data_IF_009169743125
#
_entry.id   IF_009169743125
#
_cell.length_a   1.000
_cell.length_b   1.000
_cell.length_c   1.000
_cell.angle_alpha   90.00
_cell.angle_beta   90.00
_cell.angle_gamma   90.00
#
_symmetry.space_group_name_H-M   'P 1'
#
loop_
_entity.id
_entity.type
_entity.pdbx_description
1 polymer ?
#
# COMPACT_ATOMS: atom_id res chain seq x y z
N UNK A 1 -13.75 -17.77 5.58
CA UNK A 1 -12.63 -17.29 5.49
C UNK A 1 -12.48 -16.13 5.44
N UNK A 2 -11.27 -15.24 6.37
CA UNK A 2 -11.21 -13.99 7.53
C UNK A 2 -10.87 -13.09 5.68
N UNK A 3 -11.57 -11.81 5.98
CA UNK A 3 -11.33 -11.16 4.60
C UNK A 3 -10.35 -9.79 4.72
N UNK A 4 -9.10 -9.92 3.68
CA UNK A 4 -8.47 -8.76 3.84
C UNK A 4 -9.00 -7.83 2.79
N UNK A 5 -9.19 -6.85 3.21
CA UNK A 5 -9.31 -5.28 1.83
C UNK A 5 -8.28 -4.65 2.05
N UNK A 6 -8.02 -4.59 0.53
CA UNK A 6 -6.48 -3.62 0.03
C UNK A 6 -7.25 -2.13 -0.71
N UNK A 7 -7.27 -1.60 -0.16
CA UNK A 7 -7.37 -0.03 -0.90
C UNK A 7 -6.49 0.50 -1.81
N UNK A 8 -6.56 1.33 -2.76
CA UNK A 8 -6.25 1.82 -3.84
C UNK A 8 -6.49 3.23 -3.69
N UNK A 9 -5.30 4.03 -3.12
CA UNK A 9 -5.68 5.52 -2.17
C UNK A 9 -5.63 6.23 -3.54
N UNK A 10 -5.25 6.95 -4.42
CA UNK A 10 -4.98 7.44 -5.48
C UNK A 10 -6.01 7.09 -6.53
N UNK A 11 -7.06 5.55 -6.84
CA UNK A 11 -7.42 5.66 -7.53
C UNK A 11 -8.75 6.11 -7.10
N UNK A 12 -8.96 5.96 -5.49
CA UNK A 12 -10.61 6.33 -5.41
C UNK A 12 -10.23 8.01 -5.14
N UNK A 13 -9.07 8.29 -4.76
CA UNK A 13 -8.95 9.66 -4.68
C UNK A 13 -9.32 10.89 -6.33
N UNK A 14 -8.82 10.16 -7.17
CA UNK A 14 -8.87 11.06 -8.23
C UNK A 14 -10.47 10.66 -8.72
N UNK A 15 -11.22 9.68 -8.28
CA UNK A 15 -12.61 9.24 -8.33
C UNK A 15 -13.10 10.39 -7.83
N UNK A 16 -13.07 10.35 -6.46
CA UNK A 16 -14.05 11.69 -6.09
C UNK A 16 -13.87 12.73 -6.15
N UNK A 17 -12.43 13.44 -6.69
CA UNK A 17 -12.03 14.71 -7.40
C UNK A 17 -13.13 14.54 -8.21
N UNK A 18 -13.27 14.00 -9.24
CA UNK A 18 -13.97 14.01 -10.82
C UNK A 18 -15.37 14.34 -10.31
N UNK A 19 -15.49 12.65 -9.18
CA UNK A 19 -17.15 13.02 -9.27
C UNK A 19 -17.79 13.96 -8.53
N UNK A 20 -16.85 14.83 -7.82
CA UNK A 20 -17.41 16.18 -7.11
C UNK A 20 -17.25 17.37 -7.82
N UNK A 21 -16.29 17.26 -9.54
CA UNK A 21 -15.95 18.31 -9.89
C UNK A 21 -16.78 19.60 -10.31
N UNK A 22 -17.93 19.08 -10.43
CA UNK A 22 -19.52 20.16 -11.27
C UNK A 22 -19.67 20.71 -9.50
N UNK A 23 -20.12 20.26 -8.87
CA UNK A 23 -20.20 20.82 -7.08
C UNK A 23 -19.51 20.64 -6.08
N UNK A 24 -18.26 21.34 -6.19
CA UNK A 24 -17.32 20.95 -4.87
C UNK A 24 -17.74 21.45 -3.17
N UNK A 25 -17.79 20.57 -2.44
CA UNK A 25 -17.73 20.90 -0.71
C UNK A 25 -16.53 21.29 -0.48
N UNK A 26 -17.18 22.25 0.29
CA UNK A 26 -15.84 23.36 0.66
C UNK A 26 -15.75 23.65 2.20
N UNK A 27 -15.26 23.59 2.88
CA UNK A 27 -14.72 24.00 4.62
C UNK A 27 -15.56 25.49 4.58
N UNK A 28 -15.29 25.88 6.14
CA UNK A 28 -15.54 27.57 6.32
C UNK A 28 -14.23 28.02 5.75
N UNK A 29 -12.84 27.61 5.76
CA UNK A 29 -11.32 28.13 5.03
C UNK A 29 -11.50 27.87 3.78
N UNK A 30 -12.38 27.88 2.59
CA UNK A 30 -12.17 27.59 1.43
C UNK A 30 -11.91 26.40 0.99
N UNK A 31 -11.16 25.46 1.92
CA UNK A 31 -10.63 24.00 1.25
C UNK A 31 -11.38 23.37 0.44
N UNK A 32 -11.45 22.79 -0.68
CA UNK A 32 -12.47 21.73 -1.08
C UNK A 32 -11.85 20.48 -0.18
N UNK A 33 -13.12 19.93 0.39
CA UNK A 33 -13.40 18.85 0.61
C UNK A 33 -13.42 17.64 0.55
N UNK A 34 -14.11 17.56 -0.76
CA UNK A 34 -14.69 17.00 -1.44
C UNK A 34 -14.04 15.28 -2.07
N UNK A 35 -13.05 15.57 -1.65
CA UNK A 35 -11.89 13.92 -2.03
C UNK A 35 -12.00 13.37 -0.32
N UNK A 36 -11.64 14.13 0.25
CA UNK A 36 -11.61 14.06 1.74
C UNK A 36 -12.84 12.84 2.52
N UNK A 37 -14.19 13.79 2.06
CA UNK A 37 -15.67 13.35 2.27
C UNK A 37 -16.00 11.89 1.61
N UNK A 38 -15.54 11.97 0.08
CA UNK A 38 -15.80 10.40 -0.19
C UNK A 38 -15.09 9.68 -0.24
N UNK A 39 -13.84 10.01 -0.18
CA UNK A 39 -12.86 8.95 0.83
C UNK A 39 -13.36 8.41 1.97
N UNK A 40 -13.45 9.06 2.85
CA UNK A 40 -13.86 8.89 4.41
C UNK A 40 -14.83 8.37 4.29
N UNK A 41 -15.93 8.83 3.74
CA UNK A 41 -17.44 7.71 3.57
C UNK A 41 -17.48 6.51 3.34
N UNK A 42 -16.65 6.30 2.06
CA UNK A 42 -16.42 4.62 1.72
C UNK A 42 -15.55 3.63 2.31
N UNK A 43 -14.22 4.55 3.05
CA UNK A 43 -13.86 3.56 4.11
C UNK A 43 -14.94 3.36 5.23
N UNK A 44 -15.58 4.13 5.88
CA UNK A 44 -16.57 3.63 7.08
C UNK A 44 -17.55 2.79 6.04
N UNK A 45 -17.98 3.06 4.83
CA UNK A 45 -19.35 1.81 4.19
C UNK A 45 -18.19 0.32 4.24
N UNK A 46 -17.38 0.67 3.52
CA UNK A 46 -16.39 -0.41 3.85
C UNK A 46 -16.64 -1.32 5.26
N UNK A 47 -15.74 -0.67 6.41
CA UNK A 47 -15.99 -1.25 7.56
C UNK A 47 -17.21 -1.43 8.38
N UNK A 48 -18.50 -0.64 8.06
CA UNK A 48 -19.53 -1.20 8.52
C UNK A 48 -20.47 -2.24 7.47
N UNK A 49 -20.18 -2.53 6.05
CA UNK A 49 -20.72 -3.63 4.85
C UNK A 49 -20.26 -4.70 5.50
N UNK A 50 -18.84 -4.58 4.92
CA UNK A 50 -18.18 -5.71 4.76
C UNK A 50 -17.36 -6.49 6.35
N UNK A 51 -17.22 -6.17 7.13
CA UNK A 51 -16.45 -5.69 8.19
C UNK A 51 -15.49 -6.86 7.71
N UNK A 52 -14.48 -6.02 7.80
CA UNK A 52 -13.30 -6.57 6.95
C UNK A 52 -12.60 -7.26 8.16
N UNK A 53 -11.54 -8.61 8.42
CA UNK A 53 -10.76 -8.36 9.39
C UNK A 53 -9.64 -7.95 9.14
N UNK A 54 -9.09 -7.45 8.08
CA UNK A 54 -7.95 -7.04 7.63
C UNK A 54 -7.88 -5.92 6.64
N UNK A 55 -6.95 -4.74 6.66
CA UNK A 55 -7.49 -3.76 5.70
C UNK A 55 -6.47 -2.66 5.97
N UNK A 56 -6.39 -2.20 4.77
CA UNK A 56 -4.94 -1.35 4.46
C UNK A 56 -4.94 -0.75 3.24
N UNK A 57 -4.46 0.95 3.31
CA UNK A 57 -4.78 1.82 2.26
C UNK A 57 -3.29 1.82 1.64
N UNK A 58 -3.16 1.69 0.54
CA UNK A 58 -1.71 1.89 -0.74
C UNK A 58 -1.65 3.25 -0.93
N UNK A 59 -0.70 3.67 -0.82
CA UNK A 59 -0.31 4.98 -1.73
C UNK A 59 0.88 4.65 -2.50
N UNK A 60 0.83 5.61 -3.90
CA UNK A 60 1.93 5.91 -4.63
C UNK A 60 3.02 6.82 -3.97
N UNK A 61 4.22 6.23 -3.62
CA UNK A 61 5.45 7.18 -3.01
C UNK A 61 5.84 8.23 -4.08
N UNK A 62 6.41 9.29 -2.90
CA UNK A 62 6.95 10.43 -4.06
C UNK A 62 8.36 9.89 -4.50
N UNK A 63 8.06 10.53 -5.55
CA UNK A 63 9.56 10.05 -6.76
C UNK A 63 9.69 8.99 -7.58
N UNK A 64 8.29 8.66 -7.91
CA UNK A 64 7.95 7.35 -8.90
C UNK A 64 8.68 6.10 -8.51
N UNK A 65 8.51 5.24 -9.45
CA UNK A 65 8.54 3.74 -9.20
C UNK A 65 9.67 3.36 -10.45
N UNK A 66 9.95 2.27 -10.00
CA UNK A 66 10.75 1.36 -10.81
C UNK A 66 10.82 1.18 -12.57
N UNK A 67 9.43 1.10 -12.44
CA UNK A 67 8.80 1.47 -13.80
C UNK A 67 9.53 2.88 -15.10
N UNK A 68 9.91 4.02 -14.47
CA UNK A 68 10.37 5.10 -14.63
C UNK A 68 12.05 5.50 -15.43
N UNK A 69 12.51 4.48 -14.37
CA UNK A 69 14.19 3.74 -14.37
C UNK A 69 14.31 2.98 -15.72
N UNK A 70 13.32 2.09 -16.04
CA UNK A 70 13.15 1.54 -16.91
C UNK A 70 12.72 2.22 -18.31
N UNK A 71 11.22 2.76 -18.41
CA UNK A 71 11.00 3.65 -19.41
C UNK A 71 10.75 5.13 -18.63
N UNK A 72 11.06 6.30 -19.32
CA UNK A 72 11.66 7.14 -18.59
C UNK A 72 10.11 8.08 -19.28
N UNK A 73 9.66 7.86 -20.25
CA UNK A 73 8.65 8.37 -20.99
C UNK A 73 7.29 7.30 -20.02
N UNK A 74 7.47 6.76 -18.88
CA UNK A 74 6.49 6.12 -18.09
C UNK A 74 5.34 7.17 -17.83
N UNK A 75 4.06 7.07 -18.01
CA UNK A 75 3.25 7.95 -16.99
C UNK A 75 3.83 9.50 -17.68
N UNK A 76 4.55 10.18 -18.47
CA UNK A 76 4.92 11.04 -18.73
C UNK A 76 3.83 12.15 -19.67
N UNK A 77 2.88 11.50 -20.19
CA UNK A 77 1.68 11.98 -20.44
C UNK A 77 0.60 12.55 -19.81
N UNK A 78 0.86 12.43 -18.48
CA UNK A 78 -0.46 12.55 -16.90
C UNK A 78 -0.27 14.22 -16.79
N UNK A 79 -1.29 14.78 -16.95
CA UNK A 79 -1.51 16.29 -16.23
C UNK A 79 -0.61 16.01 -14.91
N UNK A 80 -0.65 17.55 -14.71
CA UNK A 80 0.26 17.63 -13.19
C UNK A 80 -1.33 17.25 -12.19
N UNK A 81 -0.54 17.07 -10.95
CA UNK A 81 -1.56 16.80 -10.20
C UNK A 81 -2.59 18.05 -9.87
N UNK A 82 -3.82 17.86 -9.83
CA UNK A 82 -4.60 19.23 -9.20
C UNK A 82 -4.48 20.00 -7.75
N UNK A 83 -3.94 20.73 -7.59
CA UNK A 83 -3.87 21.31 -6.40
C UNK A 83 -4.71 21.16 -5.36
N UNK A 84 -6.24 20.68 -5.61
CA UNK A 84 -6.92 20.30 -4.45
C UNK A 84 -7.21 18.92 -4.21
N UNK A 85 -6.22 18.25 -5.11
CA UNK A 85 -5.84 17.02 -4.45
C UNK A 85 -4.43 16.70 -3.84
N UNK A 86 -3.90 17.76 -4.12
CA UNK A 86 -2.28 17.83 -3.48
C UNK A 86 -2.54 18.20 -1.83
N UNK A 87 -3.81 18.78 -1.76
CA UNK A 87 -4.39 19.55 -0.63
C UNK A 87 -5.09 18.61 0.24
N UNK A 88 -5.56 17.52 -0.31
CA UNK A 88 -6.50 16.42 0.03
C UNK A 88 -5.53 15.22 0.70
N UNK A 89 -4.42 15.15 0.02
CA UNK A 89 -3.88 13.54 0.28
C UNK A 89 -3.61 13.83 1.66
N UNK A 90 -2.78 14.30 2.49
CA UNK A 90 -2.34 14.49 3.76
C UNK A 90 -3.52 14.36 4.66
N UNK A 91 -4.99 14.94 4.56
CA UNK A 91 -5.84 14.95 5.32
C UNK A 91 -6.36 13.44 4.81
N UNK A 92 -6.59 13.03 3.94
CA UNK A 92 -6.71 11.43 3.58
C UNK A 92 -5.47 10.31 4.19
N UNK A 93 -4.71 10.40 4.46
CA UNK A 93 -3.83 9.76 5.03
C UNK A 93 -3.75 9.93 6.83
N UNK A 94 -3.94 11.12 7.23
CA UNK A 94 -4.35 11.23 8.99
C UNK A 94 -5.54 11.02 9.19
N UNK A 95 -6.73 10.73 8.67
CA UNK A 95 -7.72 10.19 8.54
C UNK A 95 -8.07 8.75 8.93
N UNK A 96 -7.39 8.49 8.15
CA UNK A 96 -6.42 6.64 7.55
C UNK A 96 -6.46 5.67 8.64
N UNK A 97 -5.38 6.69 9.07
CA UNK A 97 -4.48 6.75 10.19
C UNK A 97 -5.29 6.67 11.56
N UNK A 98 -6.06 7.65 11.66
CA UNK A 98 -6.93 8.12 13.01
C UNK A 98 -8.15 6.75 12.86
N UNK A 99 -8.05 6.61 11.79
CA UNK A 99 -9.43 5.18 11.69
C UNK A 99 -8.63 3.98 12.46
N UNK A 100 -7.19 4.02 12.62
CA UNK A 100 -6.47 3.13 12.84
C UNK A 100 -6.35 2.16 11.78
N UNK A 101 -6.37 2.28 10.13
CA UNK A 101 -6.12 1.60 9.27
C UNK A 101 -4.29 2.33 8.72
N UNK A 102 -3.23 1.07 8.40
CA UNK A 102 -2.28 1.48 8.14
C UNK A 102 -2.26 1.71 6.67
N UNK A 103 -1.37 3.31 6.76
CA UNK A 103 -0.66 3.41 5.33
C UNK A 103 -0.13 2.74 4.77
N UNK A 104 -0.24 2.10 3.74
CA UNK A 104 0.88 1.31 2.76
C UNK A 104 1.60 1.94 1.57
N UNK A 105 2.79 2.19 2.11
CA UNK A 105 3.53 3.35 1.12
C UNK A 105 5.35 2.76 1.09
N UNK A 106 5.79 2.06 0.21
CA UNK A 106 7.03 1.45 -0.32
C UNK A 106 7.83 2.32 -1.32
N UNK A 107 9.22 2.89 -1.21
CA UNK A 107 9.79 3.32 -2.13
C UNK A 107 10.17 2.89 -3.20
N UNK A 108 9.52 3.54 -4.69
CA UNK A 108 10.19 2.52 -5.70
C UNK A 108 9.46 1.85 -6.20
N UNK A 109 7.97 1.90 -5.62
CA UNK A 109 6.97 0.66 -5.94
C UNK A 109 5.64 1.72 -5.72
N UNK A 110 4.86 1.49 -7.07
CA UNK A 110 3.53 2.13 -6.88
C UNK A 110 2.59 0.94 -6.14
N UNK A 111 1.62 1.73 -5.62
CA UNK A 111 0.36 1.40 -4.78
C UNK A 111 -0.07 -0.06 -5.56
N UNK A 112 -0.35 -0.49 -6.47
CA UNK A 112 -0.69 -2.16 -7.63
C UNK A 112 -0.10 -2.86 -7.13
N UNK A 113 1.63 -2.50 -7.31
CA UNK A 113 2.63 -3.28 -6.32
C UNK A 113 2.87 -3.83 -5.23
N UNK A 114 2.12 -2.78 -4.38
CA UNK A 114 2.11 -3.29 -3.03
C UNK A 114 1.03 -3.92 -2.63
N UNK A 115 0.09 -3.12 -2.98
CA UNK A 115 -1.44 -4.41 -3.07
C UNK A 115 -1.47 -5.61 -3.69
N UNK A 116 -0.79 -5.71 -5.15
CA UNK A 116 -0.69 -6.78 -5.49
C UNK A 116 0.55 -7.91 -4.42
N UNK A 117 1.72 -7.49 -4.16
CA UNK A 117 2.19 -8.44 -3.20
C UNK A 117 1.40 -8.87 -2.26
N UNK A 118 0.70 -7.70 -1.15
CA UNK A 118 -0.20 -8.19 -0.15
C UNK A 118 -1.12 -9.46 -0.24
N UNK A 119 -1.72 -9.01 -1.41
CA UNK A 119 -3.24 -9.44 -2.25
C UNK A 119 -2.31 -11.18 -2.41
N UNK A 120 -1.23 -11.38 -3.24
CA UNK A 120 -0.48 -12.95 -3.25
C UNK A 120 -0.81 -13.14 -2.01
N UNK A 121 0.54 -12.94 -1.15
CA UNK A 121 0.79 -13.38 -0.02
C UNK A 121 -0.57 -13.78 1.12
N UNK A 122 -1.41 -12.52 0.85
CA UNK A 122 -2.93 -12.96 1.87
C UNK A 122 -3.41 -14.12 1.39
N UNK A 123 -3.57 -14.03 0.23
CA UNK A 123 -4.41 -15.61 -1.03
C UNK A 123 -3.57 -16.53 -0.01
N UNK A 124 -2.21 -16.95 0.08
CA UNK A 124 -1.20 -17.95 0.44
C UNK A 124 -1.92 -18.28 2.27
N UNK A 125 -1.90 -17.10 2.67
CA UNK A 125 -1.89 -17.35 4.11
C UNK A 125 -3.65 -17.56 4.42
N UNK A 126 -4.32 -17.69 3.09
CA UNK A 126 -6.04 -18.47 3.07
C UNK A 126 -6.52 -17.67 3.38
N UNK A 127 -6.59 -15.74 3.39
CA UNK A 127 -7.68 -14.93 3.32
C UNK A 127 -8.35 -15.27 2.17
N UNK A 128 -9.72 -14.35 2.02
CA UNK A 128 -10.22 -13.75 1.04
C UNK A 128 -9.78 -12.45 0.92
N UNK A 129 -9.47 -12.45 -0.69
CA UNK A 129 -8.79 -10.68 -0.45
C UNK A 129 -9.73 -10.15 -1.56
N UNK A 130 -9.83 -8.57 -1.34
CA UNK A 130 -10.67 -8.23 -2.10
C UNK A 130 -9.62 -6.53 -1.98
N UNK A 131 -9.28 -6.71 -3.65
CA UNK A 131 -8.73 -5.34 -4.12
C UNK A 131 -9.90 -4.52 -4.15
N UNK A 132 -9.54 -3.19 -3.96
CA UNK A 132 -10.61 -1.83 -4.06
C UNK A 132 -10.03 -0.82 -4.85
N UNK A 133 -10.18 -0.86 -6.16
CA UNK A 133 -9.79 -0.36 -7.02
C UNK A 133 -10.84 -0.06 -8.20
N UNK A 134 -10.59 1.03 -9.14
CA UNK A 134 -11.33 0.67 -10.56
C UNK A 134 -10.76 0.22 -11.65
N UNK A 135 -9.17 0.40 -11.34
CA UNK A 135 -8.30 -0.21 -12.13
C UNK A 135 -8.51 -1.41 -13.10
N UNK A 136 -8.53 -1.39 -14.00
CA UNK A 136 -8.38 -2.65 -15.23
C UNK A 136 -7.23 -3.79 -15.01
N UNK A 137 -6.24 -3.17 -14.44
CA UNK A 137 -4.87 -4.00 -14.79
C UNK A 137 -4.80 -4.46 -13.65
N UNK A 138 -5.63 -4.66 -12.46
CA UNK A 138 -5.95 -5.69 -11.26
C UNK A 138 -6.20 -6.75 -11.78
N UNK A 139 -7.23 -6.78 -12.95
CA UNK A 139 -7.43 -8.53 -13.25
C UNK A 139 -6.40 -8.94 -14.01
N UNK A 140 -5.58 -8.96 -14.04
CA UNK A 140 -4.21 -9.98 -13.40
C UNK A 140 -4.16 -10.93 -12.33
N UNK A 141 -4.50 -10.46 -11.54
CA UNK A 141 -4.19 -11.10 -9.86
C UNK A 141 -5.44 -11.34 -9.61
N UNK A 142 -6.78 -11.73 -10.58
CA UNK A 142 -8.14 -12.16 -9.46
C UNK A 142 -7.57 -13.82 -9.88
N UNK A 143 -8.06 -14.07 -9.00
CA UNK A 143 -7.95 -15.70 -8.80
C UNK A 143 -9.36 -16.29 -7.68
N UNK A 144 -9.67 -17.32 -7.53
CA UNK A 144 -10.80 -17.75 -6.69
C UNK A 144 -11.29 -17.01 -5.19
N UNK A 145 -9.87 -17.23 -4.52
CA UNK A 145 -9.48 -16.00 -3.21
C UNK A 145 -9.24 -14.69 -3.52
N UNK A 146 -9.21 -14.06 -4.65
CA UNK A 146 -8.51 -12.57 -5.15
C UNK A 146 -9.45 -12.20 -5.94
N UNK A 147 -10.27 -10.69 -5.40
CA UNK A 147 -11.59 -10.20 -6.39
C UNK A 147 -10.90 -8.81 -6.16
N UNK A 148 -10.94 -7.95 -7.46
CA UNK A 148 -11.50 -6.32 -7.05
C UNK A 148 -12.86 -5.96 -6.55
N UNK A 149 -12.75 -5.11 -6.07
CA UNK A 149 -14.08 -5.05 -5.34
C UNK A 149 -14.11 -3.61 -5.53
N UNK A 150 -15.71 -2.93 -6.54
CA UNK A 150 -15.26 -1.82 -7.43
C UNK A 150 -16.88 -0.94 -7.19
N UNK A 151 -16.45 0.35 -6.48
CA UNK A 151 -17.99 1.02 -6.69
C UNK A 151 -18.46 0.90 -7.86
N UNK A 152 -19.72 0.53 -7.93
CA UNK A 152 -20.80 0.91 -9.39
C UNK A 152 -21.64 2.18 -8.69
N UNK A 153 -21.57 3.31 -9.31
CA UNK A 153 -22.91 4.28 -9.06
C UNK A 153 -22.51 4.87 -7.61
N UNK A 154 -23.53 5.78 -6.92
CA UNK A 154 -22.97 6.13 -5.46
C UNK A 154 -23.12 4.91 -4.57
N UNK A 155 -23.91 3.65 -4.28
CA UNK A 155 -24.09 2.81 -3.45
C UNK A 155 -24.03 1.57 -3.88
N UNK A 156 -23.99 1.41 -5.00
CA UNK A 156 -23.56 -0.53 -5.50
C UNK A 156 -22.15 -0.72 -5.58
N UNK A 157 -21.89 -1.86 -5.66
CA UNK A 157 -20.60 -2.55 -5.56
C UNK A 157 -20.86 -3.66 -6.31
N UNK A 158 -19.74 -3.78 -7.54
CA UNK A 158 -19.36 -4.43 -8.48
C UNK A 158 -18.23 -5.09 -7.60
N UNK A 159 -18.25 -6.59 -7.67
CA UNK A 159 -17.28 -7.79 -7.43
C UNK A 159 -16.77 -8.62 -8.81
N UNK A 160 -15.34 -8.61 -9.04
CA UNK A 160 -15.03 -8.60 -10.59
C UNK A 160 -14.20 -10.58 -9.78
N UNK A 161 -14.76 -11.35 -10.39
CA UNK A 161 -14.16 -12.29 -9.91
C UNK A 161 -13.54 -13.18 -11.61
N UNK A 162 -12.89 -14.45 -11.29
CA UNK A 162 -12.79 -14.83 -12.61
C UNK A 162 -13.41 -14.71 -14.11
N UNK A 163 -15.31 -14.96 -13.49
CA UNK A 163 -15.62 -15.24 -14.55
C UNK A 163 -15.83 -13.73 -14.85
N UNK A 164 -16.16 -12.60 -14.44
CA UNK A 164 -15.95 -11.68 -14.85
C UNK A 164 -14.91 -11.12 -15.95
N UNK A 165 -13.37 -11.83 -15.23
CA UNK A 165 -12.52 -11.68 -16.28
C UNK A 165 -12.63 -12.02 -17.66
N UNK A 166 -12.85 -13.80 -17.55
CA UNK A 166 -13.56 -14.62 -18.53
C UNK A 166 -14.69 -14.10 -19.52
N UNK A 167 -15.63 -13.69 -19.21
CA UNK A 167 -16.50 -12.98 -20.11
C UNK A 167 -16.22 -11.59 -20.75
N UNK A 168 -15.13 -10.83 -20.17
CA UNK A 168 -14.43 -9.96 -20.63
C UNK A 168 -13.70 -9.82 -21.52
N UNK A 169 -12.37 -11.15 -21.21
CA UNK A 169 -11.39 -11.17 -22.29
C UNK A 169 -10.90 -12.56 -22.75
N UNK A 170 -12.25 -13.40 -22.20
CA UNK A 170 -12.18 -14.12 -23.14
C UNK A 170 -11.34 -15.49 -22.96
N UNK A 171 -10.46 -15.48 -21.91
CA UNK A 171 -9.40 -15.96 -20.74
C UNK A 171 -9.51 -17.00 -19.92
N UNK A 172 -8.91 -17.55 -20.13
CA UNK A 172 -9.26 -18.83 -18.52
C UNK A 172 -8.16 -18.73 -17.23
N UNK A 173 -7.15 -18.25 -17.87
CA UNK A 173 -6.19 -17.60 -17.21
C UNK A 173 -6.13 -15.98 -17.05
N UNK A 174 -6.38 -15.27 -15.74
CA UNK A 174 -6.39 -14.19 -15.43
C UNK A 174 -5.06 -13.57 -15.34
N UNK A 175 -3.56 -14.21 -15.13
CA UNK A 175 -2.86 -13.79 -15.50
C UNK A 175 -2.05 -13.01 -16.79
N UNK A 176 -2.86 -13.45 -17.64
CA UNK A 176 -2.43 -13.13 -19.42
C UNK A 176 -3.45 -11.71 -19.57
N UNK A 177 -4.23 -11.30 -18.33
CA UNK A 177 -4.46 -10.06 -18.39
C UNK A 177 -3.53 -8.64 -18.97
N UNK A 178 -2.15 -8.97 -18.15
CA UNK A 178 -1.22 -8.55 -18.59
C UNK A 178 -0.59 -8.26 -19.96
N UNK A 179 -0.52 -9.51 -20.59
CA UNK A 179 -0.58 -9.70 -22.06
C UNK A 179 -1.05 -9.48 -23.07
N UNK A 180 -2.41 -9.52 -22.45
CA UNK A 180 -3.09 -8.67 -23.27
C UNK A 180 -2.92 -6.73 -23.20
N UNK A 181 -2.82 -6.44 -22.01
CA UNK A 181 -2.48 -4.92 -22.04
C UNK A 181 -1.01 -4.82 -22.49
N UNK A 182 0.29 -5.65 -22.67
CA UNK A 182 0.98 -5.19 -23.46
C UNK A 182 0.93 -5.12 -25.09
N UNK A 183 -0.02 -6.41 -25.72
CA UNK A 183 -0.54 -6.30 -27.11
C UNK A 183 -0.90 -5.20 -27.55
N UNK A 184 -2.06 -4.71 -26.22
CA UNK A 184 -2.89 -2.94 -26.86
C UNK A 184 -2.27 -2.05 -26.76
N UNK A 185 -1.58 -1.91 -25.13
CA UNK A 185 -0.64 -0.64 -24.83
C UNK A 185 -1.85 0.04 -23.80
N UNK A 186 -1.40 0.81 -23.13
CA UNK A 186 -1.88 2.14 -21.92
C UNK A 186 -1.75 3.21 -22.47
N UNK A 187 -2.75 3.67 -22.89
CA UNK A 187 -2.76 5.29 -22.99
C UNK A 187 -2.42 5.68 -21.78
N UNK A 188 -2.93 5.34 -20.84
CA UNK A 188 -3.24 6.18 -19.51
C UNK A 188 -1.80 5.92 -18.72
N UNK A 189 -0.97 5.16 -19.18
CA UNK A 189 0.45 5.60 -18.72
C UNK A 189 1.73 5.61 -19.52
N UNK A 190 1.45 6.09 -20.60
CA UNK A 190 1.92 5.89 -21.70
C UNK A 190 2.42 5.04 -22.25
N UNK A 191 1.92 3.37 -21.82
CA UNK A 191 2.88 2.31 -22.50
C UNK A 191 2.47 2.22 -24.04
N UNK A 192 3.21 2.34 -25.03
CA UNK A 192 3.12 1.99 -26.46
C UNK A 192 2.44 0.55 -26.45
N UNK A 193 1.38 0.07 -27.15
CA UNK A 193 0.96 -1.00 -27.99
C UNK A 193 1.33 -1.28 -29.24
N UNK A 194 1.44 -2.44 -29.50
CA UNK A 194 1.19 -3.14 -30.97
C UNK A 194 0.83 -2.01 -32.09
N UNK A 195 1.12 -1.36 -32.91
CA UNK A 195 0.39 -0.36 -34.02
C UNK A 195 -0.61 -1.35 -34.87
N UNK A 196 -2.11 -0.87 -34.80
CA UNK A 196 -2.75 -1.57 -35.09
C UNK A 196 -3.44 -2.66 -34.89
N UNK A 197 -2.73 -2.97 -33.13
CA UNK A 197 -3.71 -4.11 -32.38
C UNK A 197 -4.41 -2.97 -31.18
N UNK A 198 -5.75 -3.40 -30.96
CA UNK A 198 -6.35 -2.72 -30.19
C UNK A 198 -6.81 -4.12 -29.27
N UNK A 199 -7.52 -3.70 -28.25
CA UNK A 199 -8.11 -4.77 -27.52
C UNK A 199 -8.66 -5.94 -27.78
N UNK A 200 -9.58 -5.66 -28.54
CA UNK A 200 -10.48 -6.72 -29.33
C UNK A 200 -9.57 -7.86 -29.95
N UNK A 201 -8.17 -7.24 -30.62
CA UNK A 201 -7.61 -8.19 -31.61
C UNK A 201 -6.54 -8.38 -30.62
N UNK A 202 -5.94 -7.89 -29.62
CA UNK A 202 -5.32 -8.58 -28.21
C UNK A 202 -5.70 -9.92 -27.42
N UNK A 203 -6.85 -9.67 -27.36
CA UNK A 203 -7.52 -10.47 -26.59
C UNK A 203 -8.01 -11.86 -27.72
N UNK A 204 -7.79 -11.44 -29.01
CA UNK A 204 -7.61 -12.86 -29.65
C UNK A 204 -6.73 -13.36 -30.15
N UNK A 205 -5.61 -12.86 -29.93
CA UNK A 205 -4.20 -13.17 -30.10
C UNK A 205 -3.90 -13.77 -28.82
N UNK A 206 -4.45 -13.68 -27.50
CA UNK A 206 -3.99 -14.25 -26.25
C UNK A 206 -4.59 -15.19 -25.99
N UNK A 207 -5.89 -15.41 -26.66
CA UNK A 207 -6.70 -16.78 -26.42
C UNK A 207 -6.29 -18.00 -27.30
N UNK A 208 -5.52 -17.31 -28.43
CA UNK A 208 -4.72 -19.04 -29.53
C UNK A 208 -3.62 -18.85 -29.25
N UNK A 209 -2.72 -17.95 -28.95
CA UNK A 209 -1.68 -18.13 -28.61
C UNK A 209 -1.08 -17.80 -27.12
N UNK A 210 -1.89 -17.45 -26.17
CA UNK A 210 -1.70 -17.65 -24.68
C UNK A 210 -0.60 -15.98 -24.83
N UNK A 211 0.42 -16.48 -24.01
CA UNK A 211 1.69 -15.17 -23.53
C UNK A 211 2.12 -14.39 -25.06
N UNK A 212 2.66 -13.62 -24.21
CA UNK A 212 3.58 -12.43 -25.12
C UNK A 212 4.75 -13.64 -25.65
N UNK A 213 5.59 -14.19 -24.90
CA UNK A 213 6.66 -14.63 -25.83
C UNK A 213 6.23 -16.11 -26.55
N UNK A 214 5.23 -16.55 -26.82
CA UNK A 214 4.11 -17.58 -26.99
C UNK A 214 4.16 -16.63 -28.29
N UNK A 215 3.41 -15.71 -28.78
CA UNK A 215 3.06 -15.03 -29.84
C UNK A 215 4.27 -14.48 -30.91
N UNK A 216 5.05 -14.03 -29.53
CA UNK A 216 6.41 -13.69 -30.50
C UNK A 216 7.14 -14.57 -31.25
N UNK A 217 7.60 -15.39 -30.23
CA UNK A 217 7.55 -16.78 -31.52
C UNK A 217 6.88 -17.70 -32.37
N UNK A 218 5.87 -17.20 -32.80
CA UNK A 218 4.78 -17.58 -33.64
C UNK A 218 4.23 -16.81 -34.65
N UNK A 219 5.50 -15.75 -34.34
CA UNK A 219 4.90 -14.37 -35.21
C UNK A 219 4.65 -14.59 -36.48
N UNK A 220 5.46 -15.65 -37.06
CA UNK A 220 5.43 -15.95 -38.88
C UNK A 220 4.20 -16.37 -39.29
N UNK A 221 3.22 -16.96 -38.18
CA UNK A 221 2.30 -18.16 -38.51
C UNK A 221 0.72 -17.19 -37.95
N UNK A 222 0.87 -15.87 -37.69
CA UNK A 222 0.12 -14.96 -37.63
C UNK A 222 -0.45 -14.83 -38.47
N UNK A 223 -1.91 -14.84 -39.53
CA UNK A 223 -1.97 -14.95 -40.67
C UNK A 223 -2.39 -13.26 -40.64
N UNK A 224 -1.49 -12.31 -41.45
CA UNK A 224 -1.90 -10.82 -42.09
C UNK A 224 -0.83 -9.95 -41.58
N UNK A 225 -1.11 -8.86 -42.18
CA UNK A 225 0.30 -7.95 -41.38
C UNK A 225 0.54 -7.58 -39.48
N UNK A 226 -0.49 -8.61 -39.23
CA UNK A 226 -0.02 -8.19 -37.76
C UNK A 226 0.64 -9.42 -37.10
N UNK A 227 1.14 -10.18 -37.66
CA UNK A 227 2.47 -11.41 -37.39
C UNK A 227 3.81 -10.15 -37.34
N UNK A 228 3.47 -9.59 -38.99
CA UNK A 228 4.83 -8.63 -39.53
C UNK A 228 5.31 -7.66 -38.20
N UNK A 229 4.37 -7.55 -37.74
CA UNK A 229 4.16 -5.76 -36.96
C UNK A 229 5.01 -6.46 -35.79
N UNK A 230 4.09 -7.64 -35.33
CA UNK A 230 4.73 -8.19 -34.19
C UNK A 230 5.61 -8.54 -33.93
N UNK A 231 6.20 -9.31 -34.88
CA UNK A 231 7.91 -9.58 -35.41
C UNK A 231 8.72 -7.92 -34.96
N UNK A 232 8.54 -7.18 -35.55
CA UNK A 232 9.27 -5.86 -35.88
C UNK A 232 9.14 -5.05 -34.23
N UNK A 233 8.27 -5.61 -33.43
CA UNK A 233 7.68 -4.85 -32.27
C UNK A 233 8.63 -5.58 -31.04
N UNK A 234 8.97 -6.67 -31.53
CA UNK A 234 9.71 -7.74 -30.53
C UNK A 234 10.41 -7.00 -29.07
N UNK A 235 11.65 -6.82 -29.03
CA UNK A 235 11.75 -6.35 -27.20
C UNK A 235 10.74 -5.05 -27.05
N UNK A 236 10.00 -4.09 -27.48
CA UNK A 236 8.98 -3.19 -26.98
C UNK A 236 8.31 -3.59 -26.73
N UNK A 237 7.65 -4.93 -27.37
CA UNK A 237 6.51 -5.62 -26.92
C UNK A 237 6.48 -6.30 -25.43
N UNK A 238 8.28 -7.05 -25.46
CA UNK A 238 8.17 -7.23 -24.04
C UNK A 238 8.94 -6.69 -22.73
N UNK A 239 9.31 -5.17 -23.45
CA UNK A 239 9.08 -4.08 -22.41
C UNK A 239 8.11 -3.54 -21.82
N UNK A 240 6.83 -3.58 -22.72
CA UNK A 240 5.45 -3.62 -22.93
C UNK A 240 4.56 -4.69 -22.29
N UNK A 241 5.14 -5.37 -21.67
CA UNK A 241 4.81 -6.59 -20.88
C UNK A 241 4.94 -6.42 -19.19
N UNK A 242 6.82 -6.05 -19.40
CA UNK A 242 6.99 -5.75 -18.11
C UNK A 242 6.73 -4.41 -17.99
N UNK A 243 6.22 -3.51 -18.36
CA UNK A 243 5.47 -2.14 -17.59
C UNK A 243 4.10 -2.33 -16.97
N UNK A 244 3.29 -3.61 -17.98
CA UNK A 244 2.10 -3.77 -17.32
C UNK A 244 1.86 -5.00 -16.66
N UNK A 245 2.92 -5.00 -15.98
CA UNK A 245 3.05 -6.62 -15.00
C UNK A 245 3.06 -5.70 -13.39
N UNK A 246 2.24 -6.34 -12.89
CA UNK A 246 2.29 -6.17 -11.36
C UNK A 246 3.32 -7.03 -10.21
N UNK A 247 4.01 -5.91 -9.86
CA UNK A 247 5.40 -6.63 -8.97
C UNK A 247 4.76 -7.17 -8.25
N UNK A 248 4.82 -8.13 -7.80
CA UNK A 248 4.40 -9.03 -6.50
C UNK A 248 5.70 -9.54 -5.62
N UNK A 249 6.97 -8.61 -5.77
CA UNK A 249 8.20 -9.23 -4.58
C UNK A 249 8.54 -7.73 -4.14
N UNK A 250 7.12 -6.95 -3.74
CA UNK A 250 7.63 -5.84 -2.80
C UNK A 250 8.38 -6.13 -1.58
N UNK A 251 9.67 -5.56 -1.32
CA UNK A 251 9.92 -5.90 0.14
C UNK A 251 9.10 -5.34 1.15
N UNK A 252 8.04 -5.78 0.94
CA UNK A 252 7.11 -5.31 2.35
C UNK A 252 6.33 -6.72 2.64
N UNK A 253 6.34 -7.17 4.13
CA UNK A 253 5.70 -8.37 5.60
C UNK A 253 4.52 -8.26 5.27
N UNK A 254 4.02 -9.42 5.17
CA UNK A 254 2.51 -9.48 5.13
C UNK A 254 2.62 -10.16 6.99
N UNK A 255 2.01 -9.21 7.54
CA UNK A 255 1.68 -9.52 9.00
C UNK A 255 0.19 -8.97 9.49
N UNK A 256 -0.21 -10.02 9.89
CA UNK A 256 -1.83 -10.02 10.74
C UNK A 256 -1.68 -8.98 11.31
N UNK A 257 -0.93 -8.59 12.14
CA UNK A 257 -1.31 -7.26 13.42
C UNK A 257 -1.13 -5.97 12.71
N UNK A 258 -0.48 -6.18 11.85
CA UNK A 258 -0.20 -4.80 10.77
C UNK A 258 -1.57 -4.20 9.92
N UNK A 259 -2.65 -5.16 9.98
CA UNK A 259 -3.24 -4.99 8.93
C UNK A 259 -4.74 -4.85 9.66
N UNK A 260 -4.74 -5.61 10.90
CA UNK A 260 -5.94 -5.90 11.90
C UNK A 260 -6.83 -4.78 11.87
N UNK A 261 -7.87 -4.72 11.82
CA UNK A 261 -9.06 -3.77 12.06
C UNK A 261 -9.17 -3.24 13.53
N UNK A 262 -8.56 -2.26 13.95
CA UNK A 262 -8.79 -1.90 15.68
C UNK A 262 -10.03 -0.81 15.89
N UNK A 263 -9.49 -0.29 16.71
CA UNK A 263 -10.69 0.89 17.32
C UNK A 263 -9.69 1.89 17.08
N UNK A 264 -10.96 2.93 16.47
CA UNK A 264 -10.21 4.20 15.96
C UNK A 264 -10.08 5.15 16.85
N UNK A 265 -9.22 6.14 16.72
CA UNK A 265 -8.73 7.33 17.58
C UNK A 265 -9.78 8.50 17.79
N UNK A 266 -10.67 8.75 18.53
CA UNK A 266 -12.26 9.32 18.35
C UNK A 266 -11.73 10.12 18.67
N UNK A 267 -10.98 10.69 19.26
CA UNK A 267 -10.37 12.29 19.74
C UNK A 267 -10.56 13.52 19.06
N UNK A 268 -9.22 12.00 17.85
CA UNK A 268 -8.51 13.04 16.82
C UNK A 268 -9.49 12.61 15.54
N UNK A 269 -9.97 11.82 15.10
CA UNK A 269 -11.03 11.96 14.20
C UNK A 269 -12.21 13.36 14.63
N UNK A 270 -12.93 13.40 15.89
CA UNK A 270 -13.53 14.51 16.17
C UNK A 270 -12.82 15.66 15.77
N UNK A 271 -11.33 15.96 16.02
CA UNK A 271 -10.98 16.87 15.77
C UNK A 271 -10.84 17.27 14.13
N UNK A 272 -10.32 16.44 13.35
CA UNK A 272 -10.16 16.36 12.02
C UNK A 272 -11.40 16.57 10.84
N UNK A 273 -12.34 15.55 11.70
CA UNK A 273 -13.98 16.60 11.01
C UNK A 273 -14.68 17.10 11.47
N UNK A 274 -14.29 18.17 12.90
CA UNK A 274 -14.54 19.26 12.93
C UNK A 274 -13.69 20.56 12.27
N UNK A 275 -12.62 20.58 11.92
CA UNK A 275 -11.69 20.86 10.87
C UNK A 275 -11.92 21.22 9.71
N UNK A 276 -12.58 19.96 9.09
CA UNK A 276 -12.96 19.89 7.67
C UNK A 276 -14.45 20.33 7.54
N UNK A 277 -14.74 20.77 8.46
CA UNK A 277 -16.85 20.52 8.58
C UNK A 277 -17.57 19.25 8.44
N UNK A 278 -17.36 18.26 9.01
CA UNK A 278 -17.56 17.49 8.22
C UNK A 278 -18.85 16.78 9.61
N UNK A 279 -19.88 17.52 9.77
CA UNK A 279 -20.40 17.24 10.53
C UNK A 279 -21.73 15.93 10.79
N UNK A 280 -21.78 15.36 9.63
CA UNK A 280 -22.27 13.90 9.52
C UNK A 280 -21.79 13.03 10.23
N UNK A 281 -20.43 12.97 9.96
CA UNK A 281 -19.59 12.12 10.81
C UNK A 281 -19.11 12.40 11.86
N UNK A 282 -19.31 13.73 12.43
CA UNK A 282 -19.03 14.31 13.84
C UNK A 282 -20.34 13.65 14.78
N UNK A 283 -21.20 14.20 14.64
CA UNK A 283 -22.95 13.42 15.01
C UNK A 283 -22.82 12.33 14.67
N UNK A 284 -22.20 11.15 13.66
CA UNK A 284 -22.22 9.64 14.08
C UNK A 284 -21.63 9.15 15.02
N UNK A 285 -20.13 10.16 15.70
CA UNK A 285 -19.27 9.71 16.49
C UNK A 285 -19.58 10.15 17.79
N UNK A 286 -20.88 10.52 17.83
CA UNK A 286 -21.29 11.17 19.07
C UNK A 286 -22.28 10.44 19.45
N UNK A 287 -22.98 9.89 18.99
CA UNK A 287 -24.11 8.43 18.88
C UNK A 287 -23.59 7.30 18.85
N UNK A 288 -22.03 7.31 18.85
CA UNK A 288 -21.49 5.78 19.55
C UNK A 288 -21.46 5.79 21.28
N UNK A 289 -22.21 5.00 21.47
CA UNK A 289 -21.44 4.61 22.42
C UNK A 289 -20.55 4.48 23.29
N UNK A 290 -19.97 4.82 24.42
CA UNK A 290 -18.58 4.44 24.54
C UNK A 290 -18.69 3.29 24.68
N UNK A 291 -17.73 2.66 23.68
CA UNK A 291 -17.06 1.71 23.88
C UNK A 291 -16.47 1.35 24.98
N UNK A 292 -16.62 -0.26 25.70
CA UNK A 292 -15.85 -0.44 27.11
C UNK A 292 -14.72 -0.58 26.94
N UNK A 293 -13.75 0.34 27.07
CA UNK A 293 -12.08 0.16 26.94
C UNK A 293 -11.63 -1.25 26.62
N UNK A 294 -11.40 -1.50 25.42
CA UNK A 294 -10.72 -2.65 24.93
C UNK A 294 -9.71 -2.80 25.86
N UNK A 295 -8.97 -3.80 26.33
CA UNK A 295 -7.38 -3.96 27.01
C UNK A 295 -6.77 -3.29 26.31
N UNK A 296 -5.95 -2.01 26.74
CA UNK A 296 -4.92 -1.44 26.59
C UNK A 296 -4.03 -2.22 26.16
N UNK A 297 -3.30 -2.05 24.64
CA UNK A 297 -2.16 -2.77 24.12
C UNK A 297 -1.34 -2.52 24.68
N UNK A 298 -0.34 -2.97 24.32
CA UNK A 298 0.96 -2.64 25.48
C UNK A 298 1.61 -1.40 25.10
N UNK A 299 1.44 -0.10 26.11
CA UNK A 299 2.02 0.67 26.43
C UNK A 299 3.92 1.17 25.81
N UNK A 300 3.84 1.66 24.77
CA UNK A 300 5.30 1.73 24.71
C UNK A 300 5.79 2.54 25.72
N UNK A 301 6.87 1.40 26.37
CA UNK A 301 7.57 2.59 27.08
C UNK A 301 8.66 2.84 27.20
N UNK A 302 8.58 4.07 26.94
CA UNK A 302 10.04 4.75 26.64
C UNK A 302 11.05 4.96 27.88
N UNK A 303 11.96 4.30 27.40
CA UNK A 303 13.23 4.02 28.60
C UNK A 303 14.57 4.96 28.33
N UNK A 304 14.39 5.83 29.21
CA UNK A 304 15.89 6.89 29.12
C UNK A 304 17.01 5.97 29.54
N UNK A 305 17.82 6.01 28.83
CA UNK A 305 19.73 5.85 29.32
C UNK A 305 20.04 7.06 29.62
N UNK A 306 21.15 7.39 30.62
CA UNK A 306 22.02 8.45 30.55
C UNK A 306 23.14 7.65 30.56
N UNK A 307 24.09 8.39 29.44
CA UNK A 307 25.36 8.07 29.35
C UNK A 307 25.93 9.66 29.40
N UNK A 308 27.63 9.14 29.91
CA UNK A 308 28.51 10.22 30.34
C UNK A 308 29.34 9.37 29.08
N UNK A 309 30.10 10.41 27.97
CA UNK A 309 31.74 10.31 27.18
C UNK A 309 32.45 11.70 27.50
N UNK A 310 33.70 11.11 27.74
CA UNK A 310 34.51 12.72 27.98
C UNK A 310 33.86 14.02 28.32
N UNK A 311 33.20 13.65 29.63
CA UNK A 311 32.41 14.90 30.22
C UNK A 311 31.58 15.82 29.81
N UNK A 312 30.56 14.88 29.00
CA UNK A 312 29.57 15.50 28.28
C UNK A 312 28.56 14.50 28.60
N UNK A 313 27.43 14.91 29.32
CA UNK A 313 26.27 13.75 29.35
C UNK A 313 25.10 13.79 28.40
N UNK A 314 24.81 12.27 27.86
CA UNK A 314 24.21 13.05 26.99
C UNK A 314 22.68 11.67 27.42
N UNK A 315 21.52 11.87 27.20
CA UNK A 315 20.03 11.13 27.20
C UNK A 315 19.74 10.57 26.18
N UNK A 316 19.71 9.63 25.81
CA UNK A 316 19.30 8.58 24.67
C UNK A 316 17.89 8.12 24.80
N UNK A 317 16.82 8.26 23.95
CA UNK A 317 16.00 7.63 24.11
C UNK A 317 14.86 6.77 22.85
N UNK A 318 15.08 5.69 23.12
CA UNK A 318 14.49 4.71 22.55
C UNK A 318 13.38 4.46 23.05
N UNK A 319 12.73 4.41 21.29
CA UNK A 319 11.30 3.79 21.10
C UNK A 319 11.11 2.94 20.49
N UNK A 320 10.68 1.61 21.04
CA UNK A 320 10.37 0.30 20.53
C UNK A 320 8.98 -0.59 21.64
N UNK A 321 8.39 -1.11 20.34
CA UNK A 321 7.76 -2.36 21.00
C UNK A 321 8.59 -3.36 21.96
N UNK A 322 8.43 -3.32 23.02
CA UNK A 322 8.83 -4.62 24.17
C UNK A 322 7.86 -5.78 23.97
N UNK A 323 7.74 -6.58 23.22
CA UNK A 323 7.03 -7.87 23.35
C UNK A 323 8.32 -8.64 24.40
N UNK A 324 6.87 -8.66 25.38
CA UNK A 324 7.40 -9.96 26.47
C UNK A 324 8.50 -10.01 27.73
N UNK A 325 7.94 -9.74 28.90
CA UNK A 325 9.40 -9.85 29.76
C UNK A 325 9.70 -11.26 30.44
N UNK A 326 11.26 -11.42 29.73
CA UNK A 326 11.73 -12.77 31.11
C UNK A 326 12.47 -11.99 31.93
N UNK A 327 12.44 -11.94 32.87
CA UNK A 327 12.86 -11.74 34.46
C UNK A 327 14.04 -12.92 34.22
N UNK A 328 14.95 -12.31 34.20
CA UNK A 328 16.58 -12.53 34.90
C UNK A 328 16.91 -12.32 35.79
N UNK A 329 16.77 -12.93 36.98
CA UNK A 329 16.99 -12.80 37.88
C UNK A 329 18.43 -12.30 37.78
N UNK A 330 19.20 -11.24 38.34
CA UNK A 330 20.79 -10.68 38.57
C UNK A 330 21.15 -10.74 39.71
N UNK A 331 22.61 -11.93 40.10
CA UNK A 331 22.22 -11.55 41.92
C UNK A 331 23.08 -10.55 42.07
N UNK A 332 23.23 -9.64 43.47
CA UNK A 332 24.04 -8.18 43.57
C UNK A 332 25.37 -8.33 43.72
N UNK A 333 26.51 -7.32 43.15
CA UNK A 333 27.26 -7.42 42.92
C UNK A 333 28.40 -7.50 44.67
N UNK A 334 29.15 -8.51 44.72
CA UNK A 334 30.21 -8.24 45.94
C UNK A 334 30.92 -7.14 45.38
N UNK A 335 31.28 -6.05 47.00
CA UNK A 335 32.08 -4.97 47.32
C UNK A 335 33.48 -5.11 46.48
N UNK A 336 33.59 -4.32 45.61
CA UNK A 336 35.10 -4.23 45.73
C UNK A 336 35.23 -3.79 43.86
N UNK A 337 35.85 -2.28 43.73
CA UNK A 337 36.28 -1.57 42.77
C UNK A 337 35.44 -1.20 41.50
N UNK A 338 34.85 0.02 41.59
CA UNK A 338 33.30 0.93 41.25
C UNK A 338 33.64 1.66 39.81
N UNK A 339 34.58 1.64 39.05
CA UNK A 339 34.97 2.72 37.97
C UNK A 339 35.28 2.05 36.74
N UNK A 340 35.98 0.57 37.20
CA UNK A 340 36.42 0.40 35.14
C UNK A 340 35.09 -0.70 34.85
N UNK A 341 34.75 -1.19 34.77
CA UNK A 341 33.93 -2.34 35.08
C UNK A 341 32.42 -1.82 34.27
N UNK A 342 31.66 -0.58 34.30
CA UNK A 342 30.77 0.13 33.89
C UNK A 342 30.45 0.33 32.94
N UNK A 343 31.89 0.95 31.84
CA UNK A 343 31.67 1.35 30.47
C UNK A 343 31.66 -0.07 30.04
N UNK A 344 33.09 -0.69 30.40
CA UNK A 344 32.90 -2.06 29.22
C UNK A 344 31.79 -3.26 29.03
N UNK A 345 31.18 -3.37 30.45
CA UNK A 345 29.85 -4.03 30.63
C UNK A 345 28.68 -3.50 29.67
N UNK A 346 28.71 -2.18 29.52
CA UNK A 346 27.07 -1.60 29.25
C UNK A 346 27.76 -1.28 27.40
N UNK A 347 29.44 -1.72 26.87
CA UNK A 347 29.13 -1.38 25.32
C UNK A 347 29.52 -2.87 24.99
N UNK A 348 29.55 -4.23 25.84
CA UNK A 348 29.54 -5.60 25.20
C UNK A 348 27.45 -5.72 24.97
N UNK A 349 27.03 -4.99 25.97
CA UNK A 349 25.50 -5.61 25.88
C UNK A 349 24.91 -4.73 24.96
N UNK A 350 25.09 -3.96 24.28
CA UNK A 350 24.69 -3.40 23.34
C UNK A 350 25.17 -3.83 21.88
N UNK A 351 26.71 -4.14 21.72
CA UNK A 351 27.18 -4.84 20.65
C UNK A 351 26.44 -6.27 20.88
N UNK A 352 26.44 -7.40 22.00
CA UNK A 352 25.09 -8.50 22.07
C UNK A 352 23.95 -8.39 21.83
N UNK A 353 23.24 -7.39 21.52
CA UNK A 353 21.80 -7.19 21.19
C UNK A 353 22.02 -7.36 19.36
N UNK A 354 23.24 -6.21 19.36
CA UNK A 354 22.86 -5.97 17.36
C UNK A 354 23.37 -7.48 17.24
N UNK A 355 24.44 -8.20 17.24
CA UNK A 355 24.50 -9.52 16.96
C UNK A 355 23.21 -10.82 17.34
N UNK A 356 22.60 -10.72 18.26
CA UNK A 356 21.29 -11.81 18.56
C UNK A 356 20.08 -11.37 17.77
N UNK A 357 20.26 -10.07 16.88
CA UNK A 357 18.89 -9.98 16.26
C UNK A 357 19.36 -10.04 15.07
N UNK A 358 20.27 -11.02 14.08
CA UNK A 358 20.67 -11.11 13.00
C UNK A 358 19.45 -12.64 12.41
N UNK A 359 18.33 -12.14 11.60
CA UNK A 359 17.95 -13.48 11.08
C UNK A 359 19.11 -13.50 9.42
N UNK A 360 19.45 -14.91 9.18
CA UNK A 360 20.39 -15.15 8.36
C UNK A 360 20.04 -14.76 6.69
N UNK A 361 19.64 -13.58 6.69
CA UNK A 361 19.04 -12.79 5.17
C UNK A 361 18.51 -11.68 5.23
N UNK A 362 18.82 -10.71 6.14
CA UNK A 362 19.07 -9.53 5.49
C UNK A 362 20.29 -8.68 5.18
N UNK A 363 20.17 -7.95 4.00
CA UNK A 363 21.24 -7.31 3.51
C UNK A 363 21.29 -5.60 4.43
N UNK A 364 22.11 -5.36 5.02
CA UNK A 364 22.12 -4.24 5.70
C UNK A 364 21.98 -2.91 4.89
N UNK A 365 20.27 -2.59 4.87
CA UNK A 365 19.87 -1.33 4.96
C UNK A 365 19.53 -0.73 6.29
N UNK A 366 19.79 0.26 6.54
CA UNK A 366 20.04 1.03 7.61
C UNK A 366 18.72 1.08 8.48
N UNK A 367 18.51 0.76 9.24
CA UNK A 367 17.32 1.42 10.29
C UNK A 367 17.78 3.12 10.31
N UNK A 368 16.58 3.61 10.03
CA UNK A 368 17.14 5.13 10.57
C UNK A 368 16.62 5.37 11.32
N UNK A 369 17.12 5.24 12.77
CA UNK A 369 17.11 5.61 14.21
C UNK A 369 17.01 7.48 14.16
N UNK A 370 15.86 7.54 13.94
CA UNK A 370 16.36 9.03 14.99
C UNK A 370 16.52 8.99 16.47
N UNK A 371 18.02 9.65 16.23
CA UNK A 371 18.58 9.95 17.77
C UNK A 371 18.56 11.66 17.66
N UNK A 372 17.18 12.11 18.54
CA UNK A 372 17.70 13.17 19.28
C UNK A 372 18.24 13.70 20.36
N UNK A 373 20.08 13.95 19.43
CA UNK A 373 20.63 14.09 20.86
C UNK A 373 20.21 15.25 21.12
N UNK A 374 19.70 15.93 22.68
CA UNK A 374 19.96 17.13 23.60
C UNK A 374 20.93 17.13 24.06
N UNK A 375 22.15 17.91 23.77
CA UNK A 375 22.66 18.49 25.06
C UNK A 375 22.24 19.43 26.27
N UNK A 376 22.30 18.75 27.56
CA UNK A 376 22.25 19.36 28.95
C UNK A 376 23.01 20.03 29.51
N UNK A 377 23.34 21.58 29.10
CA UNK A 377 24.29 22.44 29.81
C UNK A 377 23.42 23.02 31.07
#
# INVERSE_FOLDING_TARGET
MKKLFLVDAYALIFKYYYAFMGRPMRNRAGMNTSVVFGFTKFLRDIQKREHPDLLGVAFDPKGGSFRREIFPEYKANRAETPEDILLSVPYVKRIVEAMCIPVLEVPGYEADDVIGTLAHKGVEAGYDVFMVTPDKDYGQLVCDNCKIYKQKGNDGIEIVGREAIREKYGIENPQLVRDILALWGDASDNIPGVPGIGEKTACKLVQEWGTVENILQNADRIKSRQGEKIAEWGDKLLLAKRLTTICLDVPIDFREEDLTVCAPRIDELKALFAELDFRMFLNDLTNLAPAEPLPEGPRSSSVGLTGSVSGRSYLIWFTGCLAETTTASIPPPSTGSLFSASASARVTAVSRLHTTLRPSSISPRRAVFSACVRDLS
#
